data_IF_638226152449
#
_entry.id   IF_638226152449
#
_cell.length_a   1.000
_cell.length_b   1.000
_cell.length_c   1.000
_cell.angle_alpha   90.00
_cell.angle_beta   90.00
_cell.angle_gamma   90.00
#
_symmetry.space_group_name_H-M   'P 1'
#
loop_
_entity.id
_entity.type
_entity.pdbx_description
1 polymer ?
#
# COMPACT_ATOMS: atom_id res chain seq x y z
N UNK A 1 7.78 5.63 9.22
CA UNK A 1 6.38 5.68 10.21
C UNK A 1 5.35 5.40 9.07
N UNK A 2 4.51 4.77 9.98
CA UNK A 2 3.24 4.72 9.11
C UNK A 2 1.76 5.56 9.74
N UNK A 3 1.41 6.34 8.44
CA UNK A 3 0.77 7.46 9.15
C UNK A 3 -0.80 7.09 8.46
N UNK A 4 -1.88 7.55 9.43
CA UNK A 4 -3.11 7.10 9.32
C UNK A 4 -3.67 7.93 8.06
N UNK A 5 -4.71 7.13 7.23
CA UNK A 5 -5.30 8.09 6.35
C UNK A 5 -6.60 7.96 6.16
N UNK A 6 -7.76 8.39 6.32
CA UNK A 6 -9.18 8.16 6.17
C UNK A 6 -9.70 8.20 4.51
N UNK A 7 -10.93 8.22 4.51
CA UNK A 7 -11.87 8.38 3.50
C UNK A 7 -11.51 9.56 2.71
N UNK A 8 -11.49 10.84 3.86
CA UNK A 8 -12.13 11.84 3.25
C UNK A 8 -10.51 12.70 2.74
N UNK A 9 -9.66 12.20 2.80
CA UNK A 9 -8.04 12.39 2.86
C UNK A 9 -7.47 11.60 1.74
N UNK A 10 -7.68 10.50 1.54
CA UNK A 10 -7.52 9.60 0.76
C UNK A 10 -6.79 10.21 -0.51
N UNK A 11 -8.01 11.07 -1.54
CA UNK A 11 -7.60 10.89 -2.66
C UNK A 11 -6.88 12.28 -3.04
N UNK A 12 -6.65 12.69 -1.85
CA UNK A 12 -5.30 13.55 -1.71
C UNK A 12 -4.31 13.39 -1.23
N UNK A 13 -4.31 12.22 -0.44
CA UNK A 13 -2.61 12.04 0.31
C UNK A 13 -2.15 10.57 -0.63
N UNK A 14 -2.96 10.00 -1.24
CA UNK A 14 -2.81 9.10 -2.49
C UNK A 14 -2.32 9.57 -3.60
N UNK A 15 -3.38 10.63 -3.91
CA UNK A 15 -2.75 11.04 -5.40
C UNK A 15 -1.65 12.32 -5.70
N UNK A 16 -1.50 12.24 -4.23
CA UNK A 16 0.21 13.40 -4.87
C UNK A 16 1.35 12.65 -4.36
N UNK A 17 1.05 11.75 -4.28
CA UNK A 17 2.21 10.81 -3.50
C UNK A 17 3.21 10.57 -5.21
N UNK A 18 4.24 10.52 -5.23
CA UNK A 18 5.74 10.83 -5.93
C UNK A 18 5.76 9.50 -6.56
N UNK A 19 5.79 8.62 -5.39
CA UNK A 19 6.38 7.21 -4.80
C UNK A 19 5.15 6.24 -5.02
N UNK A 20 5.28 4.88 -5.11
CA UNK A 20 4.37 4.30 -4.53
C UNK A 20 3.89 4.20 -3.24
N UNK A 21 2.42 3.45 -3.04
CA UNK A 21 2.19 3.82 -1.96
C UNK A 21 1.29 2.55 -1.76
N UNK A 22 1.55 1.77 -0.11
CA UNK A 22 1.19 0.56 0.27
C UNK A 22 -0.09 1.40 1.70
N UNK A 23 -0.78 0.93 0.81
CA UNK A 23 -2.34 1.28 2.55
C UNK A 23 -2.58 -0.08 2.97
N UNK A 24 -2.56 -0.14 4.44
CA UNK A 24 -2.85 -1.56 4.91
C UNK A 24 -4.24 -1.26 5.48
N UNK A 25 -5.46 -2.10 5.62
CA UNK A 25 -6.65 -2.12 6.13
C UNK A 25 -6.70 -2.79 7.41
N UNK A 26 -7.00 -2.46 8.15
CA UNK A 26 -6.64 -2.77 9.47
C UNK A 26 -8.52 -2.46 10.20
N UNK A 27 -8.25 -3.49 11.57
CA UNK A 27 -9.20 -2.82 12.79
C UNK A 27 -8.99 -3.29 13.98
N UNK A 28 -9.36 -2.38 15.15
CA UNK A 28 -9.20 -3.44 16.34
C UNK A 28 -9.32 -4.07 16.89
N UNK A 29 -8.26 -4.70 17.89
CA UNK A 29 -8.37 -6.04 18.12
C UNK A 29 -8.27 -7.30 16.73
N UNK A 30 -7.72 -7.05 15.84
CA UNK A 30 -7.34 -7.69 14.68
C UNK A 30 -5.68 -8.18 15.23
N UNK A 31 -5.40 -9.59 15.38
CA UNK A 31 -3.80 -9.82 15.74
C UNK A 31 -3.25 -9.98 14.28
N UNK A 32 -3.81 -10.38 13.32
CA UNK A 32 -3.03 -10.21 12.13
C UNK A 32 -2.58 -9.37 11.66
N UNK A 33 -3.34 -8.14 11.95
CA UNK A 33 -3.03 -6.80 11.53
C UNK A 33 -2.10 -6.34 11.97
N UNK A 34 -1.78 -6.26 13.32
CA UNK A 34 -0.84 -5.93 14.54
C UNK A 34 0.52 -6.30 13.68
N UNK A 35 0.91 -7.67 13.91
CA UNK A 35 1.84 -8.26 12.77
C UNK A 35 2.34 -7.76 11.74
N UNK A 36 1.02 -7.61 10.62
CA UNK A 36 1.35 -7.15 9.32
C UNK A 36 2.15 -5.58 9.50
N UNK A 37 1.57 -5.28 10.91
CA UNK A 37 2.04 -3.30 10.78
C UNK A 37 3.57 -2.99 11.36
N UNK A 38 3.80 -4.10 12.07
CA UNK A 38 5.43 -4.37 12.66
C UNK A 38 6.27 -4.80 11.57
N UNK A 39 5.46 -5.44 10.73
CA UNK A 39 6.40 -5.65 9.20
C UNK A 39 6.84 -4.77 8.43
N UNK A 40 5.75 -3.62 8.66
CA UNK A 40 5.83 -2.56 7.26
C UNK A 40 6.32 -1.28 8.26
N UNK A 41 6.44 -1.34 9.48
CA UNK A 41 7.45 -0.77 10.36
C UNK A 41 8.54 -0.64 10.09
N UNK A 42 9.33 -2.30 9.50
CA UNK A 42 10.50 -2.30 9.45
C UNK A 42 11.21 -2.14 8.01
N UNK A 43 9.66 -2.53 7.05
CA UNK A 43 10.05 -2.18 5.98
C UNK A 43 10.20 -0.59 5.81
N UNK A 44 9.93 -0.08 6.27
CA UNK A 44 9.55 1.47 6.03
C UNK A 44 11.53 2.08 6.33
N UNK A 45 11.72 1.34 7.27
CA UNK A 45 12.89 2.00 7.61
C UNK A 45 14.38 1.48 6.63
N UNK A 46 14.39 0.31 6.14
CA UNK A 46 14.62 -0.37 4.84
C UNK A 46 14.60 1.09 3.48
N UNK A 47 13.44 0.96 3.45
CA UNK A 47 13.27 1.77 2.02
C UNK A 47 12.84 3.09 2.03
N UNK A 48 13.02 3.52 3.18
CA UNK A 48 13.27 5.19 3.61
C UNK A 48 11.92 6.00 2.72
N UNK A 49 12.54 6.72 1.98
CA UNK A 49 11.55 7.61 1.18
C UNK A 49 11.59 7.17 -0.48
N UNK A 50 11.74 6.11 -0.49
CA UNK A 50 10.86 5.28 -1.75
C UNK A 50 9.86 4.46 -2.08
N UNK A 51 8.95 4.34 -0.64
CA UNK A 51 7.69 4.01 -0.65
C UNK A 51 6.81 5.07 0.59
N UNK A 52 5.44 5.35 0.17
CA UNK A 52 4.65 5.27 1.33
C UNK A 52 3.89 4.27 1.90
N UNK A 53 4.10 4.52 3.16
CA UNK A 53 2.84 3.35 4.19
C UNK A 53 2.09 3.82 4.53
N UNK A 54 0.62 3.86 4.85
CA UNK A 54 -0.41 3.94 4.97
C UNK A 54 -1.04 3.60 5.46
N UNK A 55 -2.40 3.22 6.57
CA UNK A 55 -3.05 2.50 7.32
C UNK A 55 -4.50 2.99 7.39
N UNK A 56 -5.27 2.33 7.32
CA UNK A 56 -6.64 3.03 7.28
C UNK A 56 -7.78 1.77 7.95
N UNK A 57 -8.17 2.33 9.09
CA UNK A 57 -8.85 1.67 10.09
C UNK A 57 -10.33 1.49 9.25
N UNK A 58 -10.89 0.38 9.58
CA UNK A 58 -11.71 -0.16 8.17
C UNK A 58 -13.14 0.32 9.47
N UNK A 59 -13.14 0.52 10.57
CA UNK A 59 -14.50 0.78 11.20
C UNK A 59 -14.69 2.12 11.56
N UNK A 60 -13.68 3.33 10.75
CA UNK A 60 -13.76 4.44 10.63
C UNK A 60 -14.06 4.72 9.23
N UNK A 61 -14.04 3.95 8.67
CA UNK A 61 -13.91 4.40 6.91
C UNK A 61 -14.79 3.45 6.19
N UNK A 62 -15.29 3.89 5.48
CA UNK A 62 -16.02 3.03 4.56
C UNK A 62 -15.98 2.64 3.61
N UNK A 63 -15.91 3.78 2.74
CA UNK A 63 -15.85 4.03 1.68
C UNK A 63 -15.11 3.65 0.54
N UNK A 64 -13.56 3.82 1.02
CA UNK A 64 -12.63 3.23 -0.04
C UNK A 64 -12.40 1.42 0.49
N UNK A 65 -12.91 0.66 1.28
CA UNK A 65 -12.63 -0.39 1.75
C UNK A 65 -13.92 -0.68 0.84
N UNK A 66 -14.96 -0.22 0.92
CA UNK A 66 -15.88 -0.48 -0.02
C UNK A 66 -15.80 -0.52 -1.61
N UNK A 67 -15.18 0.49 -1.85
CA UNK A 67 -15.11 0.33 -3.29
C UNK A 67 -13.46 -0.70 -3.69
N UNK A 68 -12.99 -1.03 -2.69
CA UNK A 68 -11.69 -2.61 -3.04
C UNK A 68 -12.41 -3.68 -3.04
N UNK A 69 -13.95 -3.44 -2.15
CA UNK A 69 -14.38 -4.97 -1.67
C UNK A 69 -13.80 -5.38 -0.93
N UNK A 70 -13.10 -5.34 0.19
CA UNK A 70 -12.37 -5.68 1.15
C UNK A 70 -13.15 -6.63 2.10
N UNK A 71 -13.08 -7.64 2.26
CA UNK A 71 -13.62 -8.73 3.11
C UNK A 71 -12.89 -9.40 3.82
N UNK A 72 -11.96 -9.47 4.43
CA UNK A 72 -11.05 -10.22 4.82
C UNK A 72 -9.83 -8.80 5.70
N UNK A 73 -9.51 -9.52 6.66
CA UNK A 73 -8.07 -8.34 7.63
C UNK A 73 -7.04 -9.37 7.78
N UNK A 74 -5.31 -8.92 7.61
CA UNK A 74 -5.35 -7.21 7.22
C UNK A 74 -5.19 -7.57 5.65
N UNK A 75 -5.77 -6.63 4.86
CA UNK A 75 -5.26 -6.31 3.26
C UNK A 75 -4.71 -5.47 3.31
N UNK A 76 -3.77 -5.60 2.15
CA UNK A 76 -2.82 -4.21 1.86
C UNK A 76 -2.63 -4.17 0.26
N UNK A 77 -2.79 -2.84 0.35
CA UNK A 77 -3.13 -2.18 -1.67
C UNK A 77 -2.12 -1.59 -1.96
N UNK A 78 -1.82 -1.93 -3.32
CA UNK A 78 -0.80 -1.01 -3.81
C UNK A 78 -1.11 -0.07 -4.52
N UNK A 79 -0.69 1.35 -4.73
CA UNK A 79 -1.05 1.89 -5.69
C UNK A 79 0.22 2.88 -5.84
N UNK A 80 -0.02 2.94 -7.33
CA UNK A 80 0.65 3.82 -8.02
C UNK A 80 0.09 4.89 -8.71
N UNK A 81 0.94 6.15 -8.79
CA UNK A 81 0.39 7.25 -9.72
C UNK A 81 -0.97 7.90 -9.12
N UNK A 82 -1.38 7.53 -7.72
CA UNK A 82 -2.90 7.70 -7.48
C UNK A 82 -3.53 6.92 -7.80
N UNK A 83 -3.18 5.39 -8.85
CA UNK A 83 -4.29 4.37 -8.86
C UNK A 83 -3.79 3.43 -8.09
N UNK A 84 -5.11 2.52 -8.04
CA UNK A 84 -5.04 1.14 -7.23
C UNK A 84 -4.16 0.31 -8.30
N UNK A 85 -2.98 -0.81 -8.12
CA UNK A 85 -2.33 -1.30 -9.21
C UNK A 85 -2.80 -2.62 -8.49
N UNK A 86 -2.84 -3.41 -7.13
CA UNK A 86 -3.39 -4.37 -7.15
C UNK A 86 -3.55 -4.70 -5.60
N UNK A 87 -3.24 -5.85 -4.79
CA UNK A 87 -3.33 -6.51 -3.69
C UNK A 87 -2.15 -6.80 -3.43
N UNK A 88 -1.31 -6.65 -2.31
CA UNK A 88 -0.08 -7.79 -1.96
C UNK A 88 -0.80 -8.54 -1.25
N UNK A 89 -0.34 -10.02 -1.62
CA UNK A 89 -0.50 -11.30 -0.87
C UNK A 89 0.80 -11.70 0.08
N UNK A 90 0.71 -12.81 0.31
CA UNK A 90 1.61 -13.61 1.69
C UNK A 90 2.58 -12.41 2.43
N UNK A 91 1.43 -12.38 3.66
CA UNK A 91 2.15 -11.00 4.21
C UNK A 91 2.48 -11.46 5.60
N UNK A 92 3.58 -12.46 5.36
CA UNK A 92 4.12 -13.08 6.46
C UNK A 92 5.33 -12.27 7.26
N UNK A 93 6.23 -11.55 6.27
CA UNK A 93 7.49 -11.08 6.24
C UNK A 93 7.48 -9.82 5.52
N UNK A 94 8.22 -8.78 5.85
CA UNK A 94 8.65 -7.89 5.24
C UNK A 94 9.64 -7.98 3.52
N UNK A 95 10.01 -8.66 4.14
CA UNK A 95 10.63 -9.67 2.78
C UNK A 95 9.88 -10.23 1.68
N UNK A 96 9.13 -10.93 2.29
CA UNK A 96 7.61 -11.12 1.71
C UNK A 96 7.37 -10.15 0.44
N UNK A 97 7.11 -8.77 1.46
CA UNK A 97 6.18 -8.18 0.73
C UNK A 97 7.44 -7.17 -0.23
N UNK A 98 8.00 -7.19 0.29
CA UNK A 98 9.62 -6.29 -0.50
C UNK A 98 9.69 -6.78 -2.02
N UNK A 99 9.73 -8.27 -1.89
CA UNK A 99 9.87 -8.89 -2.95
C UNK A 99 8.38 -8.62 -4.32
N UNK A 100 7.48 -8.62 -4.24
CA UNK A 100 6.21 -7.98 -4.72
C UNK A 100 6.34 -6.56 -5.22
N UNK A 101 6.96 -6.04 -4.83
CA UNK A 101 6.82 -4.34 -4.50
C UNK A 101 8.08 -4.38 -6.05
N UNK A 102 9.18 -5.03 -6.07
CA UNK A 102 10.17 -4.91 -7.32
C UNK A 102 9.65 -4.49 -8.74
N UNK A 103 10.37 -4.08 -9.73
CA UNK A 103 11.38 -3.07 -9.29
C UNK A 103 10.25 -1.95 -8.52
N UNK A 104 10.94 -1.53 -7.56
CA UNK A 104 10.43 0.09 -6.57
C UNK A 104 10.60 1.19 -7.16
N UNK A 105 11.85 1.51 -7.43
CA UNK A 105 12.36 2.64 -8.06
C UNK A 105 11.73 2.78 -9.70
N UNK A 106 11.36 2.15 -10.40
CA UNK A 106 11.48 1.90 -11.63
C UNK A 106 10.20 3.58 -12.07
N UNK A 107 11.25 4.43 -12.84
CA UNK A 107 10.30 5.45 -13.68
C UNK A 107 9.16 5.18 -14.34
N UNK A 108 8.06 5.82 -14.07
CA UNK A 108 7.22 5.82 -15.07
C UNK A 108 7.29 5.58 -16.61
N UNK A 109 8.38 6.43 -17.52
CA UNK A 109 9.05 6.91 -18.19
C UNK A 109 9.48 4.99 -18.69
N UNK A 110 9.92 4.80 -17.67
CA UNK A 110 10.61 3.32 -17.92
C UNK A 110 9.58 2.15 -17.99
N UNK A 111 8.49 2.42 -17.30
CA UNK A 111 7.54 1.14 -17.90
C UNK A 111 6.56 1.63 -18.96
N UNK A 112 6.39 3.07 -19.21
CA UNK A 112 5.84 2.94 -20.98
C UNK A 112 6.55 2.79 -22.35
N UNK A 113 7.63 2.92 -21.70
CA UNK A 113 8.80 2.02 -23.07
C UNK A 113 8.65 1.07 -23.18
N UNK A 114 8.46 0.34 -21.98
CA UNK A 114 8.74 -1.51 -22.38
C UNK A 114 7.39 -1.66 -22.72
N UNK A 115 6.97 -1.45 -23.42
CA UNK A 115 5.71 -1.89 -23.98
C UNK A 115 5.24 -2.01 -24.11
N UNK A 116 5.36 -1.78 -24.45
CA UNK A 116 4.86 -2.11 -24.71
C UNK A 116 4.96 -1.81 -24.74
N UNK A 117 4.93 -2.33 -25.00
CA UNK A 117 4.31 -1.95 -24.77
C UNK A 117 3.85 -1.49 -24.70
N UNK A 118 4.55 -1.66 -24.51
CA UNK A 118 4.06 -1.38 -24.19
C UNK A 118 3.89 -1.65 -24.23
N UNK A 119 4.00 -0.97 -24.93
CA UNK A 119 4.14 -1.71 -24.41
C UNK A 119 3.91 -1.76 -24.01
#
# INVERSE_FOLDING_TARGET
MISDVSDRDFDRVVGRSQVPVLVEFWKPGCGGCRALTRQLERLVGEVGGSLLVLKMNVEENFQIPSELEITSLPALALYRGGQFERFIGGLGTKEEILRQLEPLHRPITEVSKSGRPAG
#
